data_IF_549201614821
#
_entry.id   IF_549201614821
#
_cell.length_a   1.000
_cell.length_b   1.000
_cell.length_c   1.000
_cell.angle_alpha   90.00
_cell.angle_beta   90.00
_cell.angle_gamma   90.00
#
_symmetry.space_group_name_H-M   'P 1'
#
loop_
_entity.id
_entity.type
_entity.pdbx_description
1 polymer ?
#
# COMPACT_ATOMS: atom_id res chain seq x y z
N UNK A 1 -7.82 -4.33 0.98
CA UNK A 1 -7.43 -4.87 2.11
C UNK A 1 -7.77 -3.92 3.14
N UNK A 2 -8.06 -4.51 4.01
CA UNK A 2 -8.14 -3.29 5.18
C UNK A 2 -7.81 -4.27 6.67
N UNK A 3 -6.75 -4.74 6.92
CA UNK A 3 -6.09 -5.47 8.23
C UNK A 3 -5.31 -4.93 8.61
N UNK A 4 -4.98 -5.52 10.47
CA UNK A 4 -4.61 -4.80 11.76
C UNK A 4 -3.19 -5.88 11.49
N UNK A 5 -1.89 -6.02 10.93
CA UNK A 5 -0.59 -7.07 11.06
C UNK A 5 -0.11 -6.30 12.27
N UNK A 6 0.22 -8.01 12.85
CA UNK A 6 1.07 -8.28 14.13
C UNK A 6 2.51 -8.65 13.48
N UNK A 7 3.43 -8.01 14.03
CA UNK A 7 4.69 -8.21 14.17
C UNK A 7 5.41 -9.09 15.34
N UNK A 8 5.00 -8.57 16.29
CA UNK A 8 5.58 -9.46 17.41
C UNK A 8 4.34 -10.85 17.84
N UNK A 9 4.79 -12.04 16.94
CA UNK A 9 4.52 -12.88 17.41
C UNK A 9 5.35 -13.69 17.76
N UNK A 10 4.54 -14.61 18.85
CA UNK A 10 5.41 -15.60 20.20
C UNK A 10 5.96 -16.90 19.29
N UNK A 11 7.19 -17.08 19.48
CA UNK A 11 7.86 -17.94 18.92
C UNK A 11 7.93 -18.23 17.88
N UNK A 12 7.70 -16.55 16.97
CA UNK A 12 8.27 -16.43 15.91
C UNK A 12 9.34 -15.41 15.38
N UNK A 13 9.76 -15.52 14.25
CA UNK A 13 11.54 -14.37 14.36
C UNK A 13 10.90 -13.08 13.64
N UNK A 14 10.67 -12.44 14.38
CA UNK A 14 10.28 -10.52 13.77
C UNK A 14 10.67 -10.81 12.70
N UNK A 15 11.66 -10.64 12.03
CA UNK A 15 12.88 -10.22 10.41
C UNK A 15 11.29 -11.81 9.36
N UNK A 16 11.04 -12.75 10.19
CA UNK A 16 10.29 -13.34 8.84
C UNK A 16 8.55 -12.99 8.83
N UNK A 17 8.31 -12.80 10.10
CA UNK A 17 7.03 -11.82 10.30
C UNK A 17 7.01 -10.57 9.37
N UNK A 18 8.10 -9.91 9.32
CA UNK A 18 8.11 -8.71 8.88
C UNK A 18 8.02 -9.27 7.06
N UNK A 19 9.09 -10.33 6.67
CA UNK A 19 8.99 -10.57 5.23
C UNK A 19 7.53 -11.23 4.94
N UNK A 20 6.67 -12.12 5.62
CA UNK A 20 5.70 -12.47 5.26
C UNK A 20 4.57 -10.96 5.14
N UNK A 21 4.71 -10.32 6.14
CA UNK A 21 3.31 -9.48 5.75
C UNK A 21 3.96 -8.67 4.54
N UNK A 22 4.86 -8.37 4.01
CA UNK A 22 5.36 -7.71 2.88
C UNK A 22 5.21 -8.55 2.02
N UNK A 23 5.18 -9.94 1.87
CA UNK A 23 4.83 -10.88 1.13
C UNK A 23 3.23 -10.80 0.69
N UNK A 24 2.60 -10.84 1.54
CA UNK A 24 1.11 -10.94 1.57
C UNK A 24 0.60 -9.70 0.85
N UNK A 25 1.32 -8.58 1.32
CA UNK A 25 1.17 -7.34 0.87
C UNK A 25 0.92 -7.05 -1.07
N UNK A 26 2.02 -7.63 -1.16
CA UNK A 26 2.82 -7.50 -2.88
C UNK A 26 1.57 -8.80 -3.30
N UNK A 27 1.49 -9.96 -2.81
CA UNK A 27 0.81 -10.69 -3.71
C UNK A 27 -0.57 -10.37 -3.33
N UNK A 28 -1.38 -9.74 -2.27
CA UNK A 28 -2.46 -8.76 -2.98
C UNK A 28 -2.88 -7.93 -4.30
N UNK A 29 -1.51 -6.91 -4.09
CA UNK A 29 -1.39 -5.80 -5.06
C UNK A 29 -1.22 -6.25 -6.53
N UNK A 30 -0.30 -7.80 -6.62
CA UNK A 30 -0.60 -8.08 -8.02
C UNK A 30 -1.54 -8.77 -8.12
N UNK A 31 -1.80 -9.41 -7.82
CA UNK A 31 -3.27 -10.11 -8.24
C UNK A 31 -4.18 -9.43 -8.26
N UNK A 32 -4.73 -7.67 -7.55
CA UNK A 32 -5.41 -6.58 -7.85
C UNK A 32 -4.72 -5.78 -9.34
N UNK A 33 -3.68 -6.11 -9.60
CA UNK A 33 -3.12 -5.36 -10.96
C UNK A 33 -3.35 -6.16 -12.05
N UNK A 34 -3.74 -7.95 -11.69
CA UNK A 34 -4.11 -8.73 -13.02
C UNK A 34 -5.28 -8.47 -13.24
N UNK A 35 -6.45 -8.14 -12.70
CA UNK A 35 -7.52 -7.76 -12.72
C UNK A 35 -7.63 -7.42 -14.20
N UNK A 36 -9.13 -7.35 -14.45
CA UNK A 36 -9.44 -7.08 -15.97
C UNK A 36 -9.93 -4.87 -15.90
N UNK A 37 -9.23 -4.52 -16.68
CA UNK A 37 -9.42 -3.10 -16.91
C UNK A 37 -10.78 -2.69 -17.18
N UNK A 38 -11.90 -1.54 -16.62
CA UNK A 38 -12.66 -1.05 -16.55
C UNK A 38 -12.88 -0.59 -18.21
N UNK A 39 -13.88 -0.39 -18.88
CA UNK A 39 -13.33 0.83 -20.51
C UNK A 39 -13.37 1.87 -19.44
N UNK A 40 -12.53 2.68 -20.13
CA UNK A 40 -11.78 3.90 -20.11
C UNK A 40 -10.55 4.23 -19.01
N UNK A 41 -10.68 3.34 -18.61
CA UNK A 41 -9.24 3.19 -17.29
C UNK A 41 -8.07 2.44 -17.81
N UNK A 42 -6.95 3.26 -17.55
CA UNK A 42 -5.90 2.92 -18.03
C UNK A 42 -4.62 2.04 -16.90
N UNK A 43 -5.24 2.18 -15.79
CA UNK A 43 -4.31 1.50 -15.26
C UNK A 43 -5.21 1.04 -13.59
N UNK A 44 -4.83 0.29 -12.59
CA UNK A 44 -4.72 0.35 -11.44
C UNK A 44 -4.21 1.19 -10.59
N UNK A 45 -4.84 2.07 -9.92
CA UNK A 45 -4.35 2.85 -8.70
C UNK A 45 -4.72 2.11 -7.29
N UNK A 46 -3.94 2.81 -6.43
CA UNK A 46 -4.20 1.72 -5.37
C UNK A 46 -4.11 3.07 -4.06
N UNK A 47 -5.57 3.16 -3.56
CA UNK A 47 -5.53 4.30 -2.41
C UNK A 47 -5.35 3.54 -1.14
N UNK A 48 -4.23 4.57 -0.01
CA UNK A 48 -3.86 3.60 0.77
C UNK A 48 -3.91 5.08 2.24
N UNK A 49 -3.89 3.74 3.32
CA UNK A 49 -4.07 4.26 4.54
C UNK A 49 -2.77 3.33 5.37
N UNK A 50 -2.51 4.26 6.00
CA UNK A 50 -1.26 3.80 7.49
C UNK A 50 -1.46 4.41 8.41
N UNK A 51 -1.48 3.32 9.28
CA UNK A 51 -0.84 3.91 11.12
C UNK A 51 -0.73 2.55 12.06
N UNK A 52 -0.35 2.93 13.06
CA UNK A 52 -0.14 2.14 14.67
C UNK A 52 -1.74 0.84 15.02
N UNK A 53 -2.80 2.09 14.52
CA UNK A 53 -3.96 1.32 14.61
C UNK A 53 -5.12 2.22 13.56
N UNK A 54 -6.61 1.29 13.29
CA UNK A 54 -7.21 1.60 12.43
C UNK A 54 -7.87 3.15 12.49
N UNK A 55 -7.54 3.79 14.02
CA UNK A 55 -7.67 5.09 14.57
C UNK A 55 -7.04 5.97 13.64
N UNK A 56 -6.09 5.92 14.01
CA UNK A 56 -4.45 7.00 13.55
C UNK A 56 -4.03 7.04 12.33
N UNK A 57 -4.54 5.82 11.55
CA UNK A 57 -4.35 5.46 9.71
C UNK A 57 -4.58 6.67 9.49
N UNK A 58 -3.62 7.41 8.64
CA UNK A 58 -3.36 8.49 7.71
C UNK A 58 -3.33 8.20 6.14
N UNK A 59 -4.08 8.88 5.30
CA UNK A 59 -4.10 8.49 3.75
C UNK A 59 -1.95 8.76 3.76
N UNK A 60 -1.66 8.02 2.86
CA UNK A 60 -0.21 7.57 2.24
C UNK A 60 -0.38 7.36 1.05
N UNK A 61 0.63 7.68 0.23
CA UNK A 61 1.29 7.55 -1.06
C UNK A 61 1.46 5.58 -0.74
N UNK A 62 1.23 5.70 -2.08
CA UNK A 62 1.12 3.86 -2.14
C UNK A 62 2.76 3.38 -2.01
N UNK A 63 3.68 4.18 -2.90
CA UNK A 63 5.21 4.33 -3.20
C UNK A 63 5.55 4.52 -1.60
N UNK A 64 5.03 4.68 -0.78
CA UNK A 64 5.72 4.94 0.61
C UNK A 64 5.55 3.71 2.11
N UNK A 65 4.77 2.73 1.57
CA UNK A 65 4.16 1.80 2.40
C UNK A 65 5.48 0.47 3.18
N UNK A 66 6.38 0.45 1.94
CA UNK A 66 7.24 -0.47 2.18
C UNK A 66 8.29 0.24 3.24
N UNK A 67 8.76 1.92 2.90
CA UNK A 67 9.55 2.52 4.26
C UNK A 67 9.07 2.72 5.53
N UNK A 68 7.13 2.92 5.18
CA UNK A 68 6.55 2.73 6.09
C UNK A 68 6.81 1.68 7.59
N UNK A 69 6.33 0.50 6.63
CA UNK A 69 6.42 -0.69 7.61
C UNK A 69 7.90 -0.47 8.11
N UNK A 70 8.75 -0.59 7.14
CA UNK A 70 10.33 -0.46 8.38
C UNK A 70 10.25 0.53 9.59
N UNK A 71 9.51 1.42 9.06
CA UNK A 71 10.29 2.67 10.34
C UNK A 71 9.42 2.11 11.34
N UNK A 72 7.91 1.37 11.58
CA UNK A 72 7.51 0.77 12.62
C UNK A 72 8.35 -0.37 13.43
N UNK A 73 8.29 -1.04 12.30
CA UNK A 73 9.30 -2.50 13.00
C UNK A 73 10.92 -1.91 13.47
N UNK A 74 11.35 -1.10 12.75
CA UNK A 74 12.42 -0.25 13.71
C UNK A 74 12.27 -0.02 14.66
N UNK A 75 11.47 0.91 15.26
CA UNK A 75 11.09 1.53 16.06
C UNK A 75 10.79 0.92 17.14
N UNK A 76 10.22 -0.81 16.73
CA UNK A 76 10.09 -1.65 17.57
C UNK A 76 8.54 -1.61 18.08
N UNK A 77 7.78 -1.42 16.94
CA UNK A 77 6.22 -1.37 16.81
C UNK A 77 6.13 -2.90 16.42
N UNK A 78 4.86 -2.88 17.89
CA UNK A 78 4.32 -4.09 17.84
C UNK A 78 3.29 -4.51 16.70
N UNK A 79 2.68 -4.11 15.85
CA UNK A 79 1.49 -3.86 14.59
C UNK A 79 1.48 -2.89 13.92
N UNK A 80 1.07 -2.50 12.79
CA UNK A 80 0.15 -1.39 12.33
C UNK A 80 -0.81 -1.99 11.32
N UNK A 81 -1.79 -0.90 11.25
CA UNK A 81 -2.85 -0.81 10.40
C UNK A 81 -2.76 -0.61 8.97
N UNK A 82 -3.28 -1.57 7.86
CA UNK A 82 -2.90 -0.95 6.41
C UNK A 82 -4.48 -1.19 5.52
N UNK A 83 -4.26 0.00 4.91
CA UNK A 83 -6.18 -0.41 4.17
C UNK A 83 -5.05 -0.26 2.68
N UNK A 84 -5.30 -0.88 1.70
CA UNK A 84 -5.22 -0.93 0.25
C UNK A 84 -6.36 -1.20 -0.85
N UNK A 85 -6.80 -0.10 -1.38
CA UNK A 85 -8.12 -0.20 -1.83
C UNK A 85 -7.62 -0.43 -3.24
N UNK A 86 -7.83 -0.85 -4.71
CA UNK A 86 -7.55 -0.45 -5.76
C UNK A 86 -8.92 0.11 -6.33
N UNK A 87 -8.33 1.26 -6.78
CA UNK A 87 -8.79 2.49 -8.03
C UNK A 87 -8.54 2.23 -8.96
N UNK A 88 -9.65 3.04 -9.92
CA UNK A 88 -9.25 3.45 -11.36
C UNK A 88 -8.39 4.85 -11.53
N UNK A 89 -7.13 4.52 -12.34
CA UNK A 89 -6.30 5.33 -12.51
C UNK A 89 -6.60 5.88 -14.18
N UNK A 90 -6.10 6.88 -14.45
CA UNK A 90 -6.31 7.88 -15.88
C UNK A 90 -5.15 8.01 -15.82
N UNK A 91 -4.52 8.01 -16.88
CA UNK A 91 -2.97 8.78 -17.45
C UNK A 91 -3.50 10.19 -17.89
N UNK A 92 -2.99 11.06 -17.18
CA UNK A 92 -3.32 12.44 -17.34
C UNK A 92 -2.52 12.97 -18.85
N UNK A 93 -3.46 12.81 -19.82
CA UNK A 93 -2.86 13.33 -21.41
C UNK A 93 -2.86 14.71 -21.38
N UNK A 94 -1.57 15.37 -21.99
CA UNK A 94 -2.01 16.78 -21.44
C UNK A 94 -2.71 17.22 -22.72
N UNK A 95 -3.48 18.32 -22.24
CA UNK A 95 -4.56 18.63 -23.05
C UNK A 95 -3.63 19.95 -24.79
N UNK A 96 -4.22 19.23 -25.80
CA UNK A 96 -3.32 19.87 -26.58
C UNK A 96 -3.83 21.60 -26.74
N UNK A 97 -1.99 21.97 -26.96
CA UNK A 97 -1.04 23.18 -26.92
C UNK A 97 -1.16 23.84 -25.58
N UNK A 98 -1.11 22.51 -24.79
CA UNK A 98 -0.90 22.84 -23.14
C UNK A 98 0.69 22.85 -23.22
N UNK A 99 1.13 23.69 -22.66
CA UNK A 99 2.56 24.03 -22.54
C UNK A 99 3.13 23.01 -21.38
N UNK A 100 3.88 22.29 -21.47
CA UNK A 100 4.46 21.66 -20.18
C UNK A 100 5.07 22.46 -19.25
N UNK A 101 4.57 22.09 -17.91
CA UNK A 101 4.29 23.18 -17.04
C UNK A 101 6.05 23.06 -16.44
N UNK A 102 6.99 24.27 -17.05
CA UNK A 102 8.26 24.36 -16.58
C UNK A 102 8.51 24.88 -15.51
#
# INVERSE_FOLDING_TARGET
MKKTFQLNIEGKNRDRVLDAVKHEIRKYVKRERRRELPEGVDFWDFDCRFGATEEQAVVVHFATLTGLIDAIATEGGDQFYIEILASHGHRQARPPGAAPME
#
